data_IF_520684115001
#
_entry.id   IF_520684115001
#
_cell.length_a   1.000
_cell.length_b   1.000
_cell.length_c   1.000
_cell.angle_alpha   90.00
_cell.angle_beta   90.00
_cell.angle_gamma   90.00
#
_symmetry.space_group_name_H-M   'P 1'
#
loop_
_entity.id
_entity.type
_entity.pdbx_description
1 polymer ?
#
# COMPACT_ATOMS: atom_id res chain seq x y z
N UNK A 1 -53.12 -21.83 9.82
CA UNK A 1 -52.05 -21.71 9.69
C UNK A 1 -51.71 -20.91 11.11
N UNK A 2 -51.01 -21.60 11.98
CA UNK A 2 -51.12 -21.04 13.30
C UNK A 2 -49.53 -20.06 12.84
N UNK A 3 -49.70 -18.89 13.65
CA UNK A 3 -48.05 -17.61 13.51
C UNK A 3 -47.17 -18.60 14.27
N UNK A 4 -46.93 -19.46 14.89
CA UNK A 4 -45.45 -19.75 15.05
C UNK A 4 -45.69 -20.72 13.34
N UNK A 5 -46.01 -21.67 12.95
CA UNK A 5 -45.90 -22.02 11.89
C UNK A 5 -45.48 -21.66 10.71
N UNK A 6 -45.73 -20.07 10.54
CA UNK A 6 -45.68 -18.68 9.57
C UNK A 6 -43.94 -18.42 9.97
N UNK A 7 -43.66 -18.19 11.54
CA UNK A 7 -42.25 -17.48 12.16
C UNK A 7 -41.39 -19.22 12.08
N UNK A 8 -41.63 -20.39 11.74
CA UNK A 8 -40.66 -21.28 11.68
C UNK A 8 -40.52 -21.39 10.66
N UNK A 9 -41.31 -21.20 8.88
CA UNK A 9 -41.40 -21.28 7.90
C UNK A 9 -40.50 -20.16 7.03
N UNK A 10 -40.61 -19.36 7.79
CA UNK A 10 -40.19 -17.72 7.64
C UNK A 10 -38.53 -17.87 7.94
N UNK A 11 -38.28 -18.90 8.97
CA UNK A 11 -37.05 -18.82 9.66
C UNK A 11 -36.25 -20.14 8.61
N UNK A 12 -36.52 -20.89 8.43
CA UNK A 12 -36.53 -21.90 7.62
C UNK A 12 -35.78 -21.47 6.33
N UNK A 13 -36.58 -21.03 5.38
CA UNK A 13 -36.47 -20.17 3.94
C UNK A 13 -35.29 -18.96 4.00
N UNK A 14 -35.02 -18.33 5.48
CA UNK A 14 -33.95 -17.15 5.51
C UNK A 14 -32.45 -18.30 5.47
N UNK A 15 -32.67 -19.49 5.87
CA UNK A 15 -31.68 -20.18 6.08
C UNK A 15 -31.51 -21.21 4.81
N UNK A 16 -32.19 -21.60 4.09
CA UNK A 16 -32.14 -22.00 2.91
C UNK A 16 -31.68 -21.11 1.50
N UNK A 17 -32.53 -19.64 1.87
CA UNK A 17 -31.54 -18.48 1.15
C UNK A 17 -29.78 -18.31 1.58
N UNK A 18 -29.16 -18.59 2.48
CA UNK A 18 -28.05 -17.87 2.62
C UNK A 18 -27.34 -18.35 2.38
N UNK A 19 -26.46 -16.85 1.06
CA UNK A 19 -25.65 -17.89 0.05
C UNK A 19 -24.15 -18.24 0.54
N UNK A 20 -23.93 -19.28 -0.18
CA UNK A 20 -22.58 -20.44 0.24
C UNK A 20 -21.65 -19.33 0.56
N UNK A 21 -20.39 -19.82 1.17
CA UNK A 21 -19.42 -18.78 1.70
C UNK A 21 -18.52 -18.51 -0.01
N UNK A 22 -18.63 -19.61 -0.98
CA UNK A 22 -18.04 -19.26 -2.19
C UNK A 22 -19.05 -17.98 -2.94
N UNK A 23 -20.14 -17.97 -2.79
CA UNK A 23 -20.84 -16.81 -3.57
C UNK A 23 -20.72 -15.97 -2.48
N UNK A 24 -20.27 -15.91 -1.70
CA UNK A 24 -20.24 -14.12 -1.07
C UNK A 24 -18.49 -13.91 -1.70
N UNK A 25 -17.70 -15.00 -1.74
CA UNK A 25 -16.63 -14.77 -2.08
C UNK A 25 -16.16 -13.86 -3.71
N UNK A 26 -17.47 -15.10 -4.44
CA UNK A 26 -17.73 -14.05 -5.56
C UNK A 26 -18.12 -13.22 -6.02
N UNK A 27 -19.01 -12.15 -5.00
CA UNK A 27 -19.46 -11.25 -4.64
C UNK A 27 -18.37 -10.15 -4.54
N UNK A 28 -17.96 -10.66 -3.25
CA UNK A 28 -16.78 -9.85 -3.26
C UNK A 28 -15.21 -9.54 -4.02
N UNK A 29 -15.44 -10.49 -4.76
CA UNK A 29 -13.85 -9.78 -5.89
C UNK A 29 -14.45 -10.03 -6.99
N UNK A 30 -15.57 -9.82 -7.64
CA UNK A 30 -16.39 -9.23 -8.73
C UNK A 30 -16.24 -7.13 -8.04
N UNK A 31 -17.33 -7.06 -6.89
CA UNK A 31 -16.68 -5.84 -6.39
C UNK A 31 -15.79 -4.62 -6.13
N UNK A 32 -14.31 -6.42 -5.81
CA UNK A 32 -13.13 -5.56 -5.95
C UNK A 32 -12.82 -5.03 -7.19
N UNK A 33 -13.11 -5.55 -8.05
CA UNK A 33 -12.72 -5.96 -9.55
C UNK A 33 -13.70 -4.69 -10.02
N UNK A 34 -14.91 -4.71 -10.05
CA UNK A 34 -15.73 -3.46 -10.56
C UNK A 34 -15.04 -1.86 -9.76
N UNK A 35 -14.71 -2.09 -8.17
CA UNK A 35 -13.85 -0.62 -7.84
C UNK A 35 -12.77 -0.20 -8.43
N UNK A 36 -12.12 -1.50 -9.25
CA UNK A 36 -10.53 -1.36 -9.72
C UNK A 36 -10.97 -0.74 -11.21
N UNK A 37 -11.67 -1.29 -11.70
CA UNK A 37 -11.98 -0.39 -13.19
C UNK A 37 -12.95 0.81 -12.99
N UNK A 38 -13.54 0.99 -11.98
CA UNK A 38 -14.57 2.05 -11.86
C UNK A 38 -13.37 3.35 -11.40
N UNK A 39 -12.29 3.37 -10.80
CA UNK A 39 -10.96 4.12 -10.64
C UNK A 39 -10.55 4.69 -11.83
N UNK A 40 -10.57 3.55 -12.76
CA UNK A 40 -9.60 4.50 -14.00
C UNK A 40 -10.98 5.16 -14.63
N UNK A 41 -12.27 5.27 -14.32
CA UNK A 41 -13.02 6.47 -15.21
C UNK A 41 -13.00 7.52 -14.13
N UNK A 42 -12.30 7.45 -13.01
CA UNK A 42 -12.85 9.21 -12.51
C UNK A 42 -11.27 9.35 -11.88
N UNK A 43 -9.96 8.80 -12.22
CA UNK A 43 -8.51 9.28 -12.72
C UNK A 43 -8.49 10.03 -13.68
N UNK A 44 -7.20 10.88 -13.76
CA UNK A 44 -6.57 11.30 -15.27
C UNK A 44 -5.18 9.97 -15.25
N UNK A 45 -5.49 10.02 -16.86
CA UNK A 45 -4.45 9.03 -17.13
C UNK A 45 -3.40 8.83 -16.84
N UNK A 46 -2.59 9.96 -16.36
CA UNK A 46 -0.75 9.27 -15.74
C UNK A 46 -1.22 9.16 -14.46
N UNK A 47 -2.03 9.92 -13.73
CA UNK A 47 -2.18 9.27 -12.22
C UNK A 47 -2.45 7.93 -12.00
N UNK A 48 -3.15 7.64 -12.62
CA UNK A 48 -3.23 5.80 -12.82
C UNK A 48 -2.11 5.14 -13.22
N UNK A 49 -1.87 5.53 -13.95
CA UNK A 49 -0.38 4.78 -14.91
C UNK A 49 0.80 4.52 -13.73
N UNK A 50 0.92 5.98 -12.71
CA UNK A 50 1.74 6.26 -12.05
C UNK A 50 1.31 5.20 -11.06
N UNK A 51 0.60 5.12 -10.83
CA UNK A 51 0.05 4.40 -8.87
C UNK A 51 0.15 2.86 -9.47
N UNK A 52 0.30 2.21 -10.86
CA UNK A 52 0.30 0.92 -11.27
C UNK A 52 1.38 0.85 -11.27
N UNK A 53 2.21 1.82 -11.73
CA UNK A 53 3.73 0.99 -12.23
C UNK A 53 4.31 1.05 -10.99
N UNK A 54 4.08 2.05 -9.76
CA UNK A 54 4.75 2.21 -8.68
C UNK A 54 4.29 1.01 -7.62
N UNK A 55 2.84 0.11 -7.69
CA UNK A 55 2.44 -1.08 -7.07
C UNK A 55 3.31 -1.88 -7.97
N UNK A 56 3.40 -2.01 -9.29
CA UNK A 56 3.85 -3.17 -9.44
C UNK A 56 5.68 -3.16 -9.42
N UNK A 57 6.08 -2.25 -9.48
CA UNK A 57 7.20 -1.78 -9.12
C UNK A 57 7.85 -2.57 -7.50
N UNK A 58 6.68 -2.21 -6.27
CA UNK A 58 7.03 -2.74 -5.25
C UNK A 58 7.07 -4.18 -4.54
N UNK A 59 5.95 -4.64 -5.58
CA UNK A 59 5.86 -6.00 -5.78
C UNK A 59 6.77 -6.87 -6.00
N UNK A 60 7.45 -6.20 -7.59
CA UNK A 60 8.48 -6.95 -7.94
C UNK A 60 10.04 -6.71 -6.88
N UNK A 61 9.51 -5.69 -6.11
CA UNK A 61 11.26 -5.56 -5.38
C UNK A 61 10.89 -6.31 -4.49
N UNK A 62 9.39 -6.71 -3.50
CA UNK A 62 9.26 -7.61 -2.74
C UNK A 62 10.10 -9.26 -3.17
N UNK A 63 9.36 -9.29 -4.35
CA UNK A 63 9.81 -10.70 -5.14
C UNK A 63 11.32 -10.61 -4.95
N UNK A 64 12.13 -10.12 -5.26
CA UNK A 64 13.65 -10.14 -5.63
C UNK A 64 13.88 -10.37 -4.17
N UNK A 65 13.49 -9.56 -3.33
CA UNK A 65 13.93 -9.29 -1.86
C UNK A 65 14.17 -10.99 -1.12
N UNK A 66 13.56 -11.79 -1.69
CA UNK A 66 13.69 -12.64 -0.97
C UNK A 66 14.77 -13.84 -1.49
N UNK A 67 15.31 -13.59 -3.16
CA UNK A 67 15.95 -13.77 -3.63
C UNK A 67 17.65 -13.47 -3.26
N UNK A 68 17.41 -11.99 -2.60
CA UNK A 68 18.69 -11.56 -2.15
C UNK A 68 19.63 -12.16 -0.93
N UNK A 69 21.03 -12.11 -0.74
CA UNK A 69 21.44 -12.32 0.66
C UNK A 69 21.18 -12.10 1.36
N UNK A 70 20.20 -12.53 2.87
CA UNK A 70 20.21 -11.82 4.09
C UNK A 70 21.02 -11.13 4.48
N UNK A 71 20.64 -9.80 4.58
CA UNK A 71 21.82 -8.78 5.42
C UNK A 71 21.01 -8.75 7.05
N UNK A 72 21.51 -8.00 7.96
CA UNK A 72 21.34 -7.69 9.24
C UNK A 72 20.09 -6.58 9.04
N UNK A 73 20.04 -5.79 8.26
CA UNK A 73 18.95 -5.14 7.65
C UNK A 73 17.85 -5.67 7.49
N UNK A 74 17.41 -7.18 7.31
CA UNK A 74 16.64 -8.33 6.75
C UNK A 74 14.95 -7.72 7.30
N UNK A 75 14.84 -7.43 8.54
CA UNK A 75 13.64 -7.77 9.13
C UNK A 75 13.03 -6.25 9.02
N UNK A 76 13.99 -5.35 8.93
CA UNK A 76 13.21 -3.98 8.93
C UNK A 76 13.22 -3.78 7.30
N UNK A 77 13.61 -4.17 6.60
CA UNK A 77 13.73 -4.06 4.82
C UNK A 77 12.22 -3.86 4.76
N UNK A 78 11.91 -5.78 4.80
CA UNK A 78 10.93 -6.58 5.51
C UNK A 78 9.24 -6.41 5.88
N UNK A 79 9.80 -4.96 6.91
CA UNK A 79 8.56 -5.14 7.78
C UNK A 79 8.29 -3.68 7.16
N UNK A 80 8.82 -2.57 6.44
CA UNK A 80 8.78 -1.53 5.59
C UNK A 80 8.02 -1.79 4.32
N UNK A 81 8.02 -2.89 3.51
CA UNK A 81 7.54 -3.71 2.18
C UNK A 81 6.33 -3.94 2.39
N UNK A 82 6.33 -4.81 3.32
CA UNK A 82 4.88 -4.94 3.90
C UNK A 82 4.18 -3.83 4.29
N UNK A 83 4.33 -3.09 5.48
CA UNK A 83 3.44 -1.47 5.49
C UNK A 83 3.48 -0.87 4.25
N UNK A 84 4.36 -0.71 3.02
CA UNK A 84 4.40 0.08 2.14
C UNK A 84 3.10 -0.28 0.95
N UNK A 85 3.32 -1.58 0.71
CA UNK A 85 2.31 -2.65 -0.19
C UNK A 85 0.67 -2.47 0.71
N UNK A 86 0.56 -2.67 2.35
CA UNK A 86 -0.89 -2.59 3.14
C UNK A 86 -1.03 -1.00 2.75
N UNK A 87 -0.73 -0.16 2.77
CA UNK A 87 -0.92 1.21 2.81
C UNK A 87 -1.10 1.59 1.49
N UNK A 88 -0.25 1.18 0.67
CA UNK A 88 -0.92 1.49 -0.73
C UNK A 88 -2.35 0.45 -1.55
N UNK A 89 -2.18 -0.71 -0.58
CA UNK A 89 -3.69 -1.48 -1.16
C UNK A 89 -4.89 -0.83 -0.59
N UNK A 90 -4.73 -0.47 1.00
CA UNK A 90 -5.55 0.26 1.30
C UNK A 90 -6.08 1.97 1.21
N UNK A 91 -5.03 2.47 0.17
CA UNK A 91 -5.47 3.65 0.11
C UNK A 91 -5.89 3.53 -1.45
N UNK A 92 -5.56 2.11 -2.37
CA UNK A 92 -6.41 1.79 -3.48
C UNK A 92 -7.83 1.60 -3.41
N UNK A 93 -8.15 0.53 -2.37
CA UNK A 93 -9.52 0.14 -1.85
C UNK A 93 -10.06 1.31 -1.08
N UNK A 94 -9.75 2.68 -0.51
CA UNK A 94 -10.82 3.28 0.07
C UNK A 94 -10.78 4.50 -0.47
N UNK A 95 -10.25 4.44 -2.18
CA UNK A 95 -10.16 5.58 -3.23
C UNK A 95 -9.65 6.97 -2.44
N UNK A 96 -8.47 6.96 -1.62
CA UNK A 96 -8.13 7.49 -1.09
C UNK A 96 -7.00 8.40 -1.97
N UNK A 97 -6.81 8.08 -3.19
CA UNK A 97 -5.85 8.54 -4.34
C UNK A 97 -4.96 9.79 -4.00
N UNK A 98 -5.56 10.68 -3.27
CA UNK A 98 -4.56 12.59 -2.69
C UNK A 98 -3.97 12.13 -2.10
N UNK A 99 -3.77 10.69 -0.82
CA UNK A 99 -3.24 10.29 -0.14
C UNK A 99 -2.14 9.53 -0.67
N UNK A 100 -2.61 8.78 -1.14
CA UNK A 100 -1.79 7.51 -2.33
C UNK A 100 -0.74 8.51 -3.15
N UNK A 101 -0.83 9.55 -3.10
CA UNK A 101 -0.19 10.46 -4.47
C UNK A 101 0.72 11.34 -3.84
N UNK A 102 0.85 11.52 -2.89
CA UNK A 102 1.50 12.02 -2.08
C UNK A 102 2.20 11.69 -1.20
N UNK A 103 1.93 10.12 -0.36
CA UNK A 103 2.99 8.97 -0.22
C UNK A 103 3.60 8.69 -0.68
N UNK A 104 3.41 7.80 -2.56
CA UNK A 104 4.63 7.73 -3.00
C UNK A 104 5.93 8.35 -3.31
N UNK A 105 5.50 9.61 -4.08
CA UNK A 105 7.25 10.63 -4.20
C UNK A 105 7.85 10.64 -2.76
N UNK A 106 7.31 10.52 -1.90
CA UNK A 106 7.66 10.79 -0.28
C UNK A 106 8.57 9.33 0.11
N UNK A 107 8.11 8.56 -0.20
CA UNK A 107 8.27 7.17 -0.21
C UNK A 107 10.36 7.07 -0.83
N UNK A 108 9.26 7.07 -2.52
CA UNK A 108 10.53 6.81 -3.61
C UNK A 108 11.77 7.71 -3.35
N UNK A 109 11.90 9.09 -2.90
CA UNK A 109 12.96 9.83 -2.73
C UNK A 109 13.59 9.85 -1.61
N UNK A 110 12.94 9.16 -0.61
CA UNK A 110 13.56 8.72 0.88
C UNK A 110 14.74 7.72 0.85
N UNK A 111 14.11 6.42 -0.36
CA UNK A 111 15.04 5.29 -1.12
C UNK A 111 16.25 5.82 -1.92
N UNK A 112 16.18 6.56 -3.04
CA UNK A 112 16.53 6.99 -4.22
C UNK A 112 18.14 7.68 -3.36
N UNK A 113 18.08 8.85 -2.16
CA UNK A 113 19.03 9.32 -1.23
C UNK A 113 19.85 8.63 -0.78
N UNK A 114 18.90 6.90 -0.08
CA UNK A 114 19.74 6.14 1.05
C UNK A 114 20.23 5.01 -0.03
N UNK A 115 20.22 5.32 -1.38
CA UNK A 115 21.42 4.35 -2.04
C UNK A 115 22.30 5.24 -2.82
N UNK A 116 21.81 6.93 -3.10
CA UNK A 116 22.92 7.46 -3.62
C UNK A 116 24.01 7.43 -2.26
N UNK A 117 23.77 7.92 -1.00
CA UNK A 117 24.58 8.15 -0.39
C UNK A 117 25.23 6.72 -0.24
N UNK A 118 24.90 5.43 -0.21
CA UNK A 118 25.37 3.81 -0.22
C UNK A 118 26.26 3.74 -1.20
N UNK A 119 25.93 4.25 -2.55
CA UNK A 119 27.22 4.51 -3.66
C UNK A 119 28.13 5.61 -3.12
N UNK A 120 28.40 6.99 -2.55
CA UNK A 120 28.96 7.74 -2.28
C UNK A 120 30.15 6.75 -1.45
N UNK A 121 29.48 6.37 -0.45
CA UNK A 121 30.55 5.23 0.57
C UNK A 121 30.95 4.31 -0.10
N UNK A 122 30.46 3.73 -0.77
CA UNK A 122 30.94 2.50 -1.54
C UNK A 122 32.35 2.76 -2.59
N UNK A 123 32.66 4.46 -3.16
CA UNK A 123 33.01 5.29 -3.64
C UNK A 123 34.13 5.65 -2.95
N UNK A 124 34.53 5.53 -1.44
CA UNK A 124 35.64 6.15 -0.25
C UNK A 124 35.18 7.22 -0.19
N UNK A 125 34.26 8.20 -0.40
CA UNK A 125 34.29 9.35 0.19
C UNK A 125 33.24 9.23 1.42
N UNK A 126 33.67 8.68 2.09
CA UNK A 126 32.81 8.32 3.63
C UNK A 126 32.13 9.52 4.30
N UNK A 127 33.12 10.68 4.41
CA UNK A 127 32.91 12.04 4.85
C UNK A 127 31.70 12.15 4.42
N UNK A 128 31.88 12.47 3.68
CA UNK A 128 30.32 13.11 2.19
C UNK A 128 29.17 12.44 2.50
N UNK A 129 29.38 10.69 2.50
CA UNK A 129 28.54 9.80 3.04
C UNK A 129 27.73 9.98 4.39
N UNK A 130 28.27 10.46 5.22
CA UNK A 130 28.46 10.70 6.61
C UNK A 130 27.42 12.42 6.73
N UNK A 131 28.20 12.88 6.53
CA UNK A 131 27.67 14.66 5.66
C UNK A 131 26.03 13.98 5.48
N UNK A 132 25.59 14.26 4.47
CA UNK A 132 24.46 13.68 3.69
C UNK A 132 23.62 12.52 4.33
N UNK A 133 24.12 11.63 5.07
CA UNK A 133 23.24 10.66 6.01
C UNK A 133 22.71 11.33 7.44
N UNK A 134 23.87 12.00 8.06
CA UNK A 134 23.17 12.68 8.86
C UNK A 134 22.43 14.23 8.81
N UNK A 135 22.51 14.94 7.32
CA UNK A 135 21.28 15.54 6.70
C UNK A 135 20.41 15.49 6.77
N UNK A 136 20.08 14.28 5.94
CA UNK A 136 18.91 13.21 5.41
C UNK A 136 17.77 13.25 6.83
N UNK A 137 18.33 12.39 7.70
CA UNK A 137 17.69 11.88 8.96
C UNK A 137 16.63 12.69 9.38
N UNK A 138 17.09 14.02 9.85
CA UNK A 138 15.98 15.23 10.70
C UNK A 138 15.42 15.75 9.68
N UNK A 139 15.16 16.02 8.50
CA UNK A 139 14.57 16.10 7.03
C UNK A 139 13.44 14.71 6.87
N UNK A 140 14.33 13.82 6.73
CA UNK A 140 13.07 12.26 6.92
C UNK A 140 12.12 12.61 7.67
N UNK A 141 12.61 12.99 8.97
CA UNK A 141 11.78 12.72 10.83
C UNK A 141 10.96 14.14 10.39
N UNK A 142 11.63 15.29 9.75
CA UNK A 142 10.27 16.29 9.77
C UNK A 142 9.15 15.96 8.86
N UNK A 143 9.62 15.26 7.32
CA UNK A 143 8.73 15.32 6.17
C UNK A 143 7.46 14.06 6.43
N UNK A 144 7.81 13.21 7.15
CA UNK A 144 7.06 12.01 7.49
C UNK A 144 6.42 11.97 9.20
N UNK A 145 6.77 12.63 10.13
CA UNK A 145 5.94 13.18 10.82
C UNK A 145 5.07 14.54 11.77
N UNK A 146 5.41 15.35 11.12
CA UNK A 146 4.41 16.91 11.09
C UNK A 146 3.64 17.14 9.42
N UNK A 147 5.10 17.02 8.41
CA UNK A 147 4.28 17.94 6.91
C UNK A 147 3.02 16.45 6.78
N UNK A 148 3.35 15.01 6.77
CA UNK A 148 2.44 14.45 6.17
C UNK A 148 1.49 14.18 7.03
N UNK A 149 0.90 14.39 8.08
CA UNK A 149 -0.40 14.36 9.27
C UNK A 149 -0.87 15.78 9.06
N UNK A 150 -0.26 16.83 8.67
CA UNK A 150 -0.59 18.50 8.53
C UNK A 150 -1.59 18.33 6.92
N UNK A 151 -1.11 17.44 6.07
CA UNK A 151 -1.62 17.79 5.02
C UNK A 151 -2.62 16.93 4.66
N UNK A 152 -3.15 15.82 5.68
CA UNK A 152 -4.33 14.82 5.58
C UNK A 152 -5.02 15.60 6.43
N UNK A 153 -5.00 16.35 7.20
CA UNK A 153 -6.06 16.43 7.89
C UNK A 153 -6.47 17.89 7.60
N UNK A 154 -5.52 18.53 6.35
CA UNK A 154 -6.35 19.92 5.83
C UNK A 154 -6.93 20.05 4.73
#
# INVERSE_FOLDING_TARGET
MSERQVERWWRLRRNQDKPSNLTKFCEHAWKTVYLSFRQRLELSMDVYWFYLTTMAYIVSLSVTFFHDVKRKDFMEMLVHHIVAIFLLSLSWITTAFRIGIILIPLLDSTEALLEFVKAIKRANFEKMATILFVGFVPVWFYTRLYLFPLYLYR
#
